data_IF_337072990540
#
_entry.id   IF_337072990540
#
_cell.length_a   1.000
_cell.length_b   1.000
_cell.length_c   1.000
_cell.angle_alpha   90.00
_cell.angle_beta   90.00
_cell.angle_gamma   90.00
#
_symmetry.space_group_name_H-M   'P 1'
#
loop_
_entity.id
_entity.type
_entity.pdbx_description
1 polymer ?
#
# COMPACT_ATOMS: atom_id res chain seq x y z
N UNK A 1 15.13 -3.50 -16.75
CA UNK A 1 13.86 -4.38 -16.21
C UNK A 1 12.52 -3.15 -16.14
N UNK A 2 11.25 -3.38 -16.57
CA UNK A 2 10.49 -2.12 -16.56
C UNK A 2 10.09 -2.09 -14.60
N UNK A 3 10.73 -1.55 -14.60
CA UNK A 3 10.15 -1.50 -12.32
C UNK A 3 8.60 -0.46 -12.49
N UNK A 4 8.66 0.03 -13.62
CA UNK A 4 7.07 1.01 -13.47
C UNK A 4 6.56 0.01 -14.81
N UNK A 5 5.05 -0.32 -14.39
CA UNK A 5 4.26 -1.37 -15.27
C UNK A 5 2.78 -0.64 -15.40
N UNK A 6 1.93 -1.05 -16.59
CA UNK A 6 0.54 -0.49 -16.33
C UNK A 6 -0.04 -0.77 -15.22
N UNK A 7 -0.32 -1.61 -14.87
CA UNK A 7 -0.49 -2.51 -13.46
C UNK A 7 -0.42 -1.84 -12.76
N UNK A 8 0.91 -1.49 -12.13
CA UNK A 8 1.61 -0.53 -10.80
C UNK A 8 1.09 0.39 -10.87
N UNK A 9 1.27 1.14 -12.10
CA UNK A 9 0.31 2.50 -12.09
C UNK A 9 -0.98 2.71 -12.19
N UNK A 10 -1.61 1.83 -12.70
CA UNK A 10 -3.04 1.93 -12.60
C UNK A 10 -3.53 1.59 -10.78
N UNK A 11 -2.73 0.63 -10.58
CA UNK A 11 -2.70 0.39 -8.89
C UNK A 11 -2.88 1.20 -8.36
N UNK A 12 -1.38 2.24 -8.38
CA UNK A 12 -0.89 3.12 -7.24
C UNK A 12 -2.07 4.67 -7.68
N UNK A 13 -2.84 4.54 -8.64
CA UNK A 13 -3.48 5.71 -8.77
C UNK A 13 -4.90 5.35 -8.61
N UNK A 14 -5.05 4.23 -8.63
CA UNK A 14 -6.67 3.84 -7.78
C UNK A 14 -6.84 3.70 -6.17
N UNK A 15 -5.30 3.40 -5.55
CA UNK A 15 -4.84 3.68 -4.20
C UNK A 15 -4.84 5.09 -3.34
N UNK A 16 -4.54 6.06 -4.56
CA UNK A 16 -3.70 7.40 -4.28
C UNK A 16 -5.73 8.32 -3.97
N UNK A 17 -6.41 7.66 -4.75
CA UNK A 17 -7.86 8.36 -4.88
C UNK A 17 -8.67 7.38 -3.81
N UNK A 18 -8.70 5.79 -3.22
CA UNK A 18 -8.87 5.41 -2.31
C UNK A 18 -8.56 6.01 -0.80
N UNK A 19 -7.10 6.40 -0.53
CA UNK A 19 -6.27 7.22 0.24
C UNK A 19 -7.28 8.24 0.78
N UNK A 20 -7.36 9.31 -0.49
CA UNK A 20 -7.38 10.67 0.02
C UNK A 20 -8.74 10.33 0.26
N UNK A 21 -9.56 9.84 -0.16
CA UNK A 21 -11.72 9.30 0.65
C UNK A 21 -11.11 8.97 2.02
N UNK A 22 -10.31 8.17 1.70
CA UNK A 22 -10.45 7.31 2.81
C UNK A 22 -9.96 8.53 4.43
N UNK A 23 -9.03 9.57 3.72
CA UNK A 23 -8.67 10.62 4.75
C UNK A 23 -9.71 11.59 5.13
N UNK A 24 -10.85 11.96 4.17
CA UNK A 24 -11.59 12.98 4.32
C UNK A 24 -12.30 12.08 5.07
N UNK A 25 -12.90 10.96 5.21
CA UNK A 25 -13.96 10.16 5.75
C UNK A 25 -13.84 9.94 7.30
N UNK A 26 -12.44 9.88 7.38
CA UNK A 26 -11.58 9.28 8.99
C UNK A 26 -11.94 10.40 9.29
N UNK A 27 -11.23 11.64 8.76
CA UNK A 27 -10.92 12.87 9.66
C UNK A 27 -12.77 13.47 10.23
N UNK A 28 -13.49 13.19 9.21
CA UNK A 28 -14.73 13.70 9.21
C UNK A 28 -15.43 13.11 11.04
N UNK A 29 -15.31 11.67 10.64
CA UNK A 29 -15.74 10.66 11.57
C UNK A 29 -15.04 11.19 13.36
N UNK A 30 -13.58 11.52 13.06
CA UNK A 30 -13.12 11.27 14.39
C UNK A 30 -13.37 13.22 14.45
N UNK A 31 -13.31 13.88 14.01
CA UNK A 31 -13.95 15.55 14.00
C UNK A 31 -15.18 15.39 14.89
N UNK A 32 -15.97 14.49 14.42
CA UNK A 32 -17.45 14.15 14.86
C UNK A 32 -17.78 13.04 16.41
N UNK A 33 -16.62 12.75 17.11
CA UNK A 33 -16.48 11.23 17.38
C UNK A 33 -17.89 10.52 17.14
N UNK A 34 -17.75 10.11 15.85
CA UNK A 34 -18.31 8.69 15.17
C UNK A 34 -17.85 7.84 14.88
N UNK A 35 -18.09 6.90 16.32
CA UNK A 35 -17.07 5.85 16.12
C UNK A 35 -17.68 4.81 15.24
N UNK A 36 -18.91 4.95 14.28
CA UNK A 36 -19.48 4.24 13.37
C UNK A 36 -18.93 4.28 12.21
N UNK A 37 -18.58 5.84 12.05
CA UNK A 37 -17.91 6.29 10.96
C UNK A 37 -16.62 6.32 10.53
N UNK A 38 -15.64 5.66 11.51
CA UNK A 38 -14.91 5.31 11.92
C UNK A 38 -14.22 4.12 11.53
N UNK A 39 -15.20 3.46 12.31
CA UNK A 39 -14.85 1.81 12.37
C UNK A 39 -15.85 1.42 10.38
N UNK A 40 -16.39 2.26 10.09
CA UNK A 40 -17.19 1.52 8.25
C UNK A 40 -16.44 2.00 7.69
N UNK A 41 -15.54 3.44 7.53
CA UNK A 41 -14.59 3.90 6.60
C UNK A 41 -13.04 3.03 6.61
N UNK A 42 -12.96 2.21 7.92
CA UNK A 42 -11.46 1.77 8.27
C UNK A 42 -11.66 0.07 7.16
N UNK A 43 -12.75 -0.37 7.90
CA UNK A 43 -13.49 -2.03 6.96
C UNK A 43 -13.59 -2.21 5.68
N UNK A 44 -14.04 -0.65 5.06
CA UNK A 44 -14.48 -0.56 3.78
C UNK A 44 -13.06 -0.18 2.73
N UNK A 45 -12.01 0.91 3.23
CA UNK A 45 -11.07 1.19 2.99
C UNK A 45 -9.85 0.03 2.83
N UNK A 46 -10.02 -1.02 3.78
CA UNK A 46 -9.58 -2.26 4.04
C UNK A 46 -9.31 -3.50 3.33
N UNK A 47 -10.93 -3.22 2.84
CA UNK A 47 -11.22 -4.31 1.60
C UNK A 47 -11.39 -3.79 0.29
N UNK A 48 -11.75 -2.73 0.07
CA UNK A 48 -11.13 -1.74 -1.33
C UNK A 48 -9.59 -2.01 -1.73
N UNK A 49 -8.45 -1.69 -0.62
CA UNK A 49 -7.26 -1.77 -0.55
C UNK A 49 -6.89 -3.22 -1.07
N UNK A 50 -7.32 -3.95 -0.37
CA UNK A 50 -7.42 -5.62 -0.45
C UNK A 50 -7.57 -6.18 -1.49
N UNK A 51 -8.94 -6.26 -2.65
CA UNK A 51 -9.97 -6.11 -3.73
C UNK A 51 -8.65 -5.49 -4.80
N UNK A 52 -8.14 -4.26 -4.29
CA UNK A 52 -7.12 -3.25 -5.94
C UNK A 52 -6.17 -4.31 -5.70
N UNK A 53 -5.11 -4.87 -4.42
CA UNK A 53 -4.34 -4.96 -4.19
C UNK A 53 -3.89 -6.52 -5.28
N UNK A 54 -5.48 -7.32 -4.70
CA UNK A 54 -5.42 -8.81 -5.54
C UNK A 54 -5.60 -8.96 -6.93
N UNK A 55 -6.19 -7.63 -7.38
CA UNK A 55 -6.77 -7.80 -8.66
C UNK A 55 -5.76 -7.10 -10.12
N UNK A 56 -4.85 -6.21 -9.62
CA UNK A 56 -3.79 -5.69 -10.28
C UNK A 56 -2.57 -6.64 -10.10
N UNK A 57 -2.54 -7.12 -8.65
CA UNK A 57 -1.39 -8.10 -8.98
C UNK A 57 -1.62 -9.43 -9.60
N UNK A 58 -2.61 -9.79 -9.45
CA UNK A 58 -2.78 -10.90 -10.60
C UNK A 58 -2.69 -10.52 -12.03
N UNK A 59 -3.36 -9.67 -12.42
CA UNK A 59 -2.91 -9.11 -13.60
C UNK A 59 -1.63 -8.74 -13.90
N UNK A 60 -0.88 -8.14 -13.11
CA UNK A 60 0.73 -8.13 -13.41
C UNK A 60 1.30 -9.05 -13.41
N UNK A 61 0.84 -10.49 -12.51
CA UNK A 61 1.79 -11.81 -12.64
C UNK A 61 1.56 -12.46 -13.95
N UNK A 62 0.43 -12.18 -14.73
CA UNK A 62 0.21 -12.56 -16.04
C UNK A 62 1.00 -11.61 -17.20
N UNK A 63 1.32 -10.46 -16.99
CA UNK A 63 1.74 -9.10 -17.23
C UNK A 63 3.60 -9.76 -17.38
N UNK A 64 4.09 -9.84 -16.46
CA UNK A 64 5.30 -9.60 -16.53
C UNK A 64 5.49 -10.53 -14.98
N UNK A 65 5.83 -11.90 -15.55
CA UNK A 65 5.75 -13.29 -14.60
C UNK A 65 7.29 -12.86 -13.71
N UNK A 66 7.62 -12.00 -13.57
CA UNK A 66 9.01 -11.71 -12.27
C UNK A 66 8.51 -12.24 -10.92
N UNK A 67 9.50 -12.82 -10.10
CA UNK A 67 9.74 -13.73 -9.02
C UNK A 67 9.87 -12.12 -8.20
N UNK A 68 8.10 -12.54 -7.52
CA UNK A 68 8.05 -11.44 -6.20
C UNK A 68 8.00 -10.76 -6.28
N UNK A 69 5.94 -10.50 -7.16
CA UNK A 69 5.29 -8.96 -7.24
C UNK A 69 4.57 -8.46 -6.07
N UNK A 70 4.85 -9.07 -5.19
CA UNK A 70 4.03 -8.52 -3.60
C UNK A 70 4.64 -7.83 -3.31
N UNK A 71 6.37 -7.35 -3.06
CA UNK A 71 6.43 -6.49 -2.68
C UNK A 71 6.53 -5.33 -2.92
N UNK A 72 6.63 -4.72 -4.59
CA UNK A 72 6.64 -3.49 -5.32
C UNK A 72 5.00 -3.12 -5.09
N UNK A 73 3.80 -4.33 -4.79
CA UNK A 73 2.36 -3.28 -4.08
C UNK A 73 2.57 -3.08 -3.23
N UNK A 74 3.25 -3.61 -1.83
CA UNK A 74 3.28 -3.10 -0.35
C UNK A 74 4.35 -2.15 -0.28
N UNK A 75 5.55 -2.26 -1.08
CA UNK A 75 6.24 -0.81 -1.15
C UNK A 75 5.35 -0.06 -1.67
N UNK A 76 4.71 0.29 -2.84
CA UNK A 76 4.23 1.66 -3.37
C UNK A 76 2.54 1.59 -2.25
N UNK A 77 1.95 0.83 -2.05
CA UNK A 77 0.65 1.20 -0.94
C UNK A 77 1.75 1.73 0.28
N UNK A 78 2.45 1.54 1.07
CA UNK A 78 3.64 1.71 2.07
C UNK A 78 3.60 3.50 1.58
N UNK A 79 3.89 3.74 0.50
CA UNK A 79 4.46 5.32 0.19
C UNK A 79 3.30 5.86 -0.35
N UNK A 80 2.59 5.45 -0.77
CA UNK A 80 1.41 6.83 -0.94
C UNK A 80 0.27 6.19 -0.28
N UNK A 81 0.41 5.65 0.98
CA UNK A 81 -0.77 5.72 2.29
C UNK A 81 0.00 6.73 3.50
N UNK A 82 0.91 6.43 3.32
CA UNK A 82 2.29 7.27 4.53
C UNK A 82 2.41 8.84 3.50
N UNK A 83 2.62 9.14 2.42
CA UNK A 83 2.97 10.89 1.68
C UNK A 83 1.19 11.24 1.71
N UNK A 84 -0.21 10.42 1.74
CA UNK A 84 -1.15 11.18 1.85
C UNK A 84 -1.37 11.38 3.13
N UNK A 85 -1.34 10.75 4.24
CA UNK A 85 -1.44 11.02 5.29
C UNK A 85 -0.64 11.53 5.92
N UNK A 86 1.07 12.02 5.98
CA UNK A 86 1.46 13.37 5.91
C UNK A 86 1.12 14.62 5.76
N UNK A 87 0.76 14.71 4.32
CA UNK A 87 0.32 15.87 3.07
C UNK A 87 -1.19 16.20 3.90
N UNK A 88 -1.92 15.12 4.29
CA UNK A 88 -3.35 15.85 4.91
C UNK A 88 -3.28 16.39 6.18
N UNK A 89 -2.47 15.93 7.21
CA UNK A 89 -2.11 15.81 8.42
C UNK A 89 -1.22 17.84 8.27
N UNK A 90 -0.36 17.21 7.53
CA UNK A 90 0.52 19.01 7.69
C UNK A 90 -0.26 20.18 6.94
N UNK A 91 -0.78 19.85 6.07
CA UNK A 91 -1.60 20.86 5.56
C UNK A 91 -3.05 21.24 6.20
N UNK A 92 -3.20 20.98 7.41
CA UNK A 92 -4.43 20.72 7.94
C UNK A 92 -5.76 20.49 7.96
N UNK A 93 -5.88 19.22 6.46
CA UNK A 93 -6.80 19.18 6.53
C UNK A 93 -7.29 18.02 7.25
N UNK A 94 -6.65 17.35 8.38
CA UNK A 94 -7.45 16.53 9.12
C UNK A 94 -7.81 17.01 10.59
N UNK A 95 -8.64 16.37 11.21
CA UNK A 95 -9.56 16.63 12.57
C UNK A 95 -8.64 17.30 13.51
N UNK A 96 -9.09 17.81 13.88
CA UNK A 96 -8.43 18.36 15.72
C UNK A 96 -7.72 17.21 16.67
N UNK A 97 -8.67 16.28 16.64
CA UNK A 97 -8.03 15.51 17.63
C UNK A 97 -6.82 14.23 16.89
N UNK A 98 -6.22 14.57 16.03
CA UNK A 98 -5.49 13.74 14.95
C UNK A 98 -3.65 14.31 15.40
N UNK A 99 -3.09 13.50 15.74
CA UNK A 99 -1.80 13.95 16.37
C UNK A 99 -0.65 13.29 15.14
N UNK A 100 0.02 14.14 14.54
CA UNK A 100 0.81 14.17 13.37
C UNK A 100 1.91 13.40 14.40
N UNK A 101 2.12 13.32 15.49
CA UNK A 101 3.09 12.02 16.08
C UNK A 101 2.79 10.99 16.19
N UNK A 102 1.37 10.76 16.28
CA UNK A 102 1.23 8.91 16.19
C UNK A 102 0.89 8.52 14.96
N UNK A 103 0.88 9.51 13.69
CA UNK A 103 1.07 8.96 12.17
C UNK A 103 2.56 8.78 12.01
N UNK A 104 3.70 9.70 12.20
CA UNK A 104 4.70 9.11 12.46
C UNK A 104 5.24 7.85 12.65
N UNK A 105 4.85 7.13 14.40
CA UNK A 105 5.59 6.17 14.77
C UNK A 105 4.59 5.12 13.60
N UNK A 106 3.44 5.19 13.69
CA UNK A 106 2.85 4.40 12.07
C UNK A 106 3.58 4.22 11.01
N UNK A 107 4.25 4.98 11.08
CA UNK A 107 5.25 5.33 9.45
C UNK A 107 6.02 4.36 10.03
N UNK A 108 6.71 4.64 10.99
CA UNK A 108 7.77 3.93 11.46
C UNK A 108 7.53 2.67 11.88
N UNK A 109 7.18 2.01 12.76
CA UNK A 109 6.71 0.68 13.05
C UNK A 109 6.45 0.05 11.17
N UNK A 110 5.56 0.44 10.65
CA UNK A 110 5.16 -0.35 9.54
C UNK A 110 6.00 -0.43 8.69
N UNK A 111 7.07 0.83 8.39
CA UNK A 111 8.34 0.95 7.77
C UNK A 111 9.37 -0.48 8.29
N UNK A 112 9.53 -0.70 9.25
CA UNK A 112 10.19 -1.65 9.81
C UNK A 112 9.73 -2.97 9.31
N UNK A 113 8.55 -3.54 9.36
CA UNK A 113 7.52 -4.50 8.69
C UNK A 113 7.95 -4.63 7.36
N UNK A 114 8.13 -3.79 6.43
CA UNK A 114 8.33 -3.51 4.89
C UNK A 114 9.88 -3.69 4.61
N UNK A 115 10.83 -3.27 5.96
CA UNK A 115 12.30 -3.71 5.79
C UNK A 115 12.68 -4.75 5.64
N UNK A 116 11.91 -5.65 6.43
CA UNK A 116 11.81 -7.06 7.03
C UNK A 116 11.16 -7.82 5.72
N UNK A 117 10.05 -7.09 5.37
CA UNK A 117 9.88 -8.12 4.02
C UNK A 117 10.50 -8.07 2.98
N UNK A 118 11.59 -6.74 2.53
CA UNK A 118 12.45 -6.35 1.46
C UNK A 118 13.70 -7.37 1.49
N UNK A 119 14.09 -7.74 2.94
CA UNK A 119 15.03 -9.10 3.04
C UNK A 119 14.48 -9.93 2.87
N UNK A 120 13.47 -10.46 3.06
CA UNK A 120 12.76 -11.86 2.21
C UNK A 120 13.14 -12.01 0.82
N UNK A 121 11.95 -10.61 0.20
CA UNK A 121 12.30 -10.11 -1.42
C UNK A 121 13.62 -10.69 -1.78
N UNK A 122 14.99 -9.97 -0.91
CA UNK A 122 16.28 -10.05 -1.79
C UNK A 122 17.21 -11.64 -1.35
N UNK A 123 16.10 -12.52 -0.15
CA UNK A 123 16.68 -13.44 -0.09
C UNK A 123 16.42 -14.47 -0.86
N UNK A 124 15.06 -14.55 -1.57
CA UNK A 124 13.95 -15.21 -2.46
C UNK A 124 14.22 -15.07 -3.63
N UNK A 125 14.61 -14.04 -4.17
CA UNK A 125 15.30 -13.26 -5.54
C UNK A 125 16.36 -14.01 -5.88
N UNK A 126 17.35 -14.79 -5.13
CA UNK A 126 18.97 -15.33 -4.90
C UNK A 126 18.38 -16.82 -5.89
N UNK A 127 17.11 -17.45 -5.78
CA UNK A 127 16.28 -18.30 -6.30
C UNK A 127 15.98 -18.57 -8.04
N UNK A 128 16.43 -17.01 -8.16
CA UNK A 128 15.53 -16.21 -9.91
C UNK A 128 16.83 -16.43 -10.91
N UNK A 129 16.39 -16.50 -11.96
CA UNK A 129 17.52 -16.45 -13.03
C UNK A 129 16.62 -15.46 -14.05
N UNK A 130 17.25 -14.39 -14.48
CA UNK A 130 16.78 -13.41 -15.31
C UNK A 130 15.52 -12.86 -14.36
N UNK A 131 15.43 -13.06 -13.19
CA UNK A 131 14.07 -12.89 -12.39
C UNK A 131 12.69 -13.48 -12.67
N UNK A 132 13.05 -14.47 -13.77
CA UNK A 132 12.17 -15.51 -13.64
C UNK A 132 12.15 -17.11 -12.31
N UNK A 133 11.36 -17.49 -11.76
CA UNK A 133 11.65 -18.22 -10.69
C UNK A 133 12.12 -19.71 -11.90
N UNK A 134 13.21 -19.88 -11.03
CA UNK A 134 13.84 -21.03 -11.70
C UNK A 134 12.76 -22.55 -11.82
N UNK A 135 12.09 -22.79 -11.01
CA UNK A 135 10.71 -23.68 -10.64
C UNK A 135 10.29 -23.93 -12.77
N UNK A 136 9.48 -22.55 -12.47
CA UNK A 136 9.15 -22.02 -14.17
C UNK A 136 9.44 -22.07 -15.13
N UNK A 137 11.40 -22.73 -15.05
CA UNK A 137 12.40 -22.39 -16.28
C UNK A 137 12.40 -24.24 -16.56
N UNK A 138 12.51 -24.84 -15.66
CA UNK A 138 13.22 -25.89 -15.83
C UNK A 138 11.89 -27.33 -15.30
N UNK A 139 10.89 -26.80 -14.98
CA UNK A 139 9.45 -27.73 -15.07
C UNK A 139 8.89 -27.95 -16.22
#
# INVERSE_FOLDING_TARGET
MKTITPYLLWFTLTITVLTVVFRFILSYGIENDSVTVITASAIFYGFLMFGSGWYFGWKESDYLPIYDIGFRFHLTTYIVHNAITLLWLGLGFGSQYEDMKISVLIIIYWGILLLIHFIFFLWSRKNAIKNLDKTDLFE
#
